data_IF_650109112039
#
_entry.id   IF_650109112039
#
_cell.length_a   1.000
_cell.length_b   1.000
_cell.length_c   1.000
_cell.angle_alpha   90.00
_cell.angle_beta   90.00
_cell.angle_gamma   90.00
#
_symmetry.space_group_name_H-M   'P 1'
#
loop_
_entity.id
_entity.type
_entity.pdbx_description
1 polymer ?
#
# COMPACT_ATOMS: atom_id res chain seq x y z
N UNK A 1 -22.66 -9.54 0.06
CA UNK A 1 -21.74 -9.50 1.14
C UNK A 1 -21.80 -10.80 1.89
N UNK A 2 -22.85 -11.14 1.92
CA UNK A 2 -23.16 -12.30 3.09
C UNK A 2 -22.50 -13.45 3.18
N UNK A 3 -22.53 -14.25 1.63
CA UNK A 3 -21.92 -15.68 1.72
C UNK A 3 -20.25 -16.38 1.74
N UNK A 4 -19.86 -15.07 0.79
CA UNK A 4 -18.01 -14.93 1.23
C UNK A 4 -18.00 -14.89 2.93
N UNK A 5 -18.56 -13.91 3.31
CA UNK A 5 -17.98 -13.79 4.88
C UNK A 5 -18.38 -15.16 5.81
N UNK A 6 -19.54 -15.51 5.11
CA UNK A 6 -19.94 -16.38 6.25
C UNK A 6 -19.04 -17.85 5.59
N UNK A 7 -18.52 -17.72 4.63
CA UNK A 7 -17.53 -19.34 4.16
C UNK A 7 -16.33 -18.90 5.08
N UNK A 8 -15.22 -17.94 4.98
CA UNK A 8 -14.13 -17.28 5.28
C UNK A 8 -14.19 -17.10 6.94
N UNK A 9 -15.51 -17.05 7.79
CA UNK A 9 -15.40 -17.00 9.18
C UNK A 9 -15.24 -18.93 9.52
N UNK A 10 -16.25 -19.82 8.97
CA UNK A 10 -16.25 -20.92 8.66
C UNK A 10 -14.93 -21.62 8.81
N UNK A 11 -14.15 -21.15 7.51
CA UNK A 11 -12.26 -21.63 7.40
C UNK A 11 -11.74 -21.00 8.12
N UNK A 12 -11.72 -20.07 8.65
CA UNK A 12 -10.88 -19.63 10.06
C UNK A 12 -11.30 -20.04 11.11
N UNK A 13 -12.52 -20.22 11.57
CA UNK A 13 -13.05 -21.22 12.69
C UNK A 13 -12.36 -22.13 12.54
N UNK A 14 -12.76 -23.03 11.53
CA UNK A 14 -12.10 -24.45 11.80
C UNK A 14 -10.75 -24.77 11.84
N UNK A 15 -9.76 -23.73 10.82
CA UNK A 15 -8.29 -23.84 11.06
C UNK A 15 -8.02 -23.26 12.44
N UNK A 16 -8.71 -22.70 13.18
CA UNK A 16 -8.40 -22.11 14.49
C UNK A 16 -8.29 -23.40 15.26
N UNK A 17 -9.67 -23.95 15.34
CA UNK A 17 -9.64 -25.60 16.21
C UNK A 17 -9.12 -26.71 15.39
N UNK A 18 -8.44 -26.61 14.45
CA UNK A 18 -7.26 -27.62 14.49
C UNK A 18 -5.87 -27.08 14.74
N UNK A 19 -6.03 -25.83 14.98
CA UNK A 19 -4.48 -25.43 15.32
C UNK A 19 -4.32 -25.25 16.71
N UNK A 20 -5.74 -25.51 17.46
CA UNK A 20 -5.68 -25.03 18.56
C UNK A 20 -5.34 -26.30 19.85
N UNK A 21 -5.41 -27.35 19.07
CA UNK A 21 -4.81 -28.24 19.55
C UNK A 21 -3.47 -28.80 19.77
N UNK A 22 -3.34 -28.90 21.55
CA UNK A 22 -1.94 -28.62 22.07
C UNK A 22 -1.01 -29.80 21.40
N UNK A 23 -1.91 -30.89 21.28
CA UNK A 23 -0.51 -32.28 20.39
C UNK A 23 -0.68 -31.87 19.34
N UNK A 24 -1.08 -31.27 18.49
CA UNK A 24 -0.90 -30.99 17.21
C UNK A 24 -0.09 -29.81 16.99
N UNK A 25 -0.12 -28.96 17.82
CA UNK A 25 1.01 -27.45 17.98
C UNK A 25 2.17 -27.98 18.59
N UNK A 26 2.24 -29.61 19.65
CA UNK A 26 3.90 -29.78 19.87
C UNK A 26 4.42 -30.87 18.48
N UNK A 27 3.32 -31.40 17.67
CA UNK A 27 4.08 -31.81 16.55
C UNK A 27 4.11 -31.12 15.63
N UNK A 28 3.78 -29.81 14.92
CA UNK A 28 4.29 -29.23 14.45
C UNK A 28 5.80 -28.44 15.17
N UNK A 29 5.66 -27.76 15.85
CA UNK A 29 6.75 -27.15 16.98
C UNK A 29 8.04 -28.59 16.93
N UNK A 30 7.73 -29.70 16.99
CA UNK A 30 8.66 -30.59 16.83
C UNK A 30 9.83 -30.60 15.32
N UNK A 31 8.39 -30.99 14.58
CA UNK A 31 9.13 -30.67 13.24
C UNK A 31 9.79 -29.68 12.51
N UNK A 32 9.20 -28.68 13.11
CA UNK A 32 10.15 -27.04 12.54
C UNK A 32 11.65 -27.55 13.66
N UNK A 33 11.45 -28.00 14.89
CA UNK A 33 12.47 -27.70 15.84
C UNK A 33 13.89 -28.46 14.97
N UNK A 34 13.36 -29.36 14.51
CA UNK A 34 14.06 -31.02 13.90
C UNK A 34 14.62 -30.64 12.70
N UNK A 35 13.75 -29.41 11.79
CA UNK A 35 14.27 -29.23 10.24
C UNK A 35 13.91 -30.32 9.29
N UNK A 36 12.34 -31.04 9.92
CA UNK A 36 12.27 -32.00 9.00
C UNK A 36 11.88 -31.72 7.86
N UNK A 37 12.13 -32.48 6.60
CA UNK A 37 12.42 -32.11 5.17
C UNK A 37 10.61 -32.07 4.88
N UNK A 38 9.73 -32.70 5.65
CA UNK A 38 8.11 -32.57 5.51
C UNK A 38 7.45 -31.16 6.15
N UNK A 39 8.24 -30.24 6.32
CA UNK A 39 8.25 -28.49 7.06
C UNK A 39 8.96 -27.88 6.40
N UNK A 40 10.46 -28.25 5.61
CA UNK A 40 11.50 -27.29 4.80
C UNK A 40 10.77 -26.74 4.15
N UNK A 41 10.02 -26.98 3.30
CA UNK A 41 9.24 -26.33 2.01
C UNK A 41 8.38 -25.25 2.78
N UNK A 42 7.53 -25.46 3.79
CA UNK A 42 6.92 -24.23 4.71
C UNK A 42 7.40 -23.40 4.81
N UNK A 43 9.05 -23.46 5.51
CA UNK A 43 10.00 -22.41 6.03
C UNK A 43 10.78 -21.68 4.91
N UNK A 44 10.98 -21.99 3.54
CA UNK A 44 11.01 -21.36 2.76
C UNK A 44 10.02 -20.86 2.01
N UNK A 45 8.38 -20.85 2.36
CA UNK A 45 7.64 -20.20 1.60
C UNK A 45 7.47 -18.91 1.65
N UNK A 46 7.47 -18.10 1.20
CA UNK A 46 7.46 -16.39 1.35
C UNK A 46 5.71 -16.31 1.67
N UNK A 47 4.74 -16.52 1.23
CA UNK A 47 3.31 -16.51 1.30
C UNK A 47 2.65 -17.19 1.91
N UNK A 48 3.70 -17.95 2.93
CA UNK A 48 3.13 -18.67 4.28
C UNK A 48 3.94 -17.49 5.58
N UNK A 49 5.27 -17.22 5.24
CA UNK A 49 5.95 -16.19 6.17
C UNK A 49 5.16 -14.82 5.96
N UNK A 50 4.39 -14.26 4.99
CA UNK A 50 4.27 -13.23 4.84
C UNK A 50 2.91 -13.48 5.63
N UNK A 51 1.77 -14.29 5.34
CA UNK A 51 0.64 -14.74 6.23
C UNK A 51 0.59 -14.78 7.62
N UNK A 52 2.30 -15.30 7.96
CA UNK A 52 2.37 -15.28 9.52
C UNK A 52 3.07 -13.99 10.08
N UNK A 53 3.56 -13.36 9.54
CA UNK A 53 3.82 -11.61 9.78
C UNK A 53 2.38 -11.47 10.06
N UNK A 54 1.53 -11.11 9.05
CA UNK A 54 0.30 -10.51 9.13
C UNK A 54 -0.43 -10.95 10.26
N UNK A 55 -0.63 -11.84 10.53
CA UNK A 55 -0.98 -12.70 11.75
C UNK A 55 -0.99 -12.00 12.91
N UNK A 56 0.48 -12.04 13.22
CA UNK A 56 1.39 -11.63 14.48
C UNK A 56 1.44 -10.34 14.75
N UNK A 57 0.89 -9.10 13.27
CA UNK A 57 0.82 -8.02 13.64
C UNK A 57 -0.23 -7.02 13.23
N UNK A 58 -1.42 -7.88 12.62
CA UNK A 58 -2.57 -7.30 12.27
C UNK A 58 -3.30 -6.35 13.22
N UNK A 59 -3.20 -6.58 14.37
CA UNK A 59 -4.02 -5.21 15.18
C UNK A 59 -3.31 -3.78 15.44
N UNK A 60 -2.32 -3.96 14.67
CA UNK A 60 -0.96 -2.66 14.86
C UNK A 60 -1.09 -1.39 13.46
N UNK A 61 -2.06 -2.54 12.66
CA UNK A 61 -2.12 -1.96 10.97
C UNK A 61 -3.02 -0.99 11.31
N UNK A 62 -3.67 -0.26 10.17
CA UNK A 62 -5.14 0.58 10.08
C UNK A 62 -4.77 0.53 8.53
N UNK A 63 -3.89 0.38 7.35
CA UNK A 63 -4.44 -0.28 6.00
C UNK A 63 -5.19 -1.18 5.99
N UNK A 64 -5.98 -0.56 4.75
CA UNK A 64 -7.03 -0.94 4.39
C UNK A 64 -7.02 -2.66 4.17
N UNK A 65 -5.92 -3.14 3.21
CA UNK A 65 -5.68 -4.54 3.00
C UNK A 65 -4.33 -4.85 3.46
N UNK A 66 -3.84 -4.18 4.59
CA UNK A 66 -2.66 -4.43 5.22
C UNK A 66 -1.65 -3.90 4.35
N UNK A 67 -1.19 -3.48 3.67
CA UNK A 67 -0.07 -2.28 2.90
C UNK A 67 1.19 -2.11 3.97
N UNK A 68 0.40 -1.61 5.10
CA UNK A 68 1.67 -0.72 5.82
C UNK A 68 2.36 -2.28 6.37
N UNK A 69 1.87 -3.77 6.77
CA UNK A 69 1.93 -4.68 7.51
C UNK A 69 3.04 -5.10 5.92
N UNK A 70 2.60 -5.17 4.63
CA UNK A 70 3.80 -5.41 3.78
C UNK A 70 5.23 -4.59 3.50
N UNK A 71 5.20 -3.42 3.65
CA UNK A 71 6.18 -2.25 3.70
C UNK A 71 7.16 -2.94 4.97
N UNK A 72 6.20 -2.99 6.17
CA UNK A 72 7.16 -3.60 7.26
C UNK A 72 8.38 -5.07 7.06
N UNK A 73 7.33 -5.82 6.34
CA UNK A 73 7.90 -7.28 5.78
C UNK A 73 8.67 -7.08 5.24
N UNK A 74 8.33 -6.38 4.07
CA UNK A 74 9.61 -6.54 2.69
C UNK A 74 11.04 -5.70 3.23
N UNK A 75 11.19 -4.90 4.11
CA UNK A 75 12.02 -4.05 4.62
C UNK A 75 12.53 -4.24 6.02
N UNK A 76 12.07 -5.04 6.70
CA UNK A 76 12.55 -5.64 7.75
C UNK A 76 12.53 -4.83 9.30
N UNK A 77 11.29 -4.62 9.31
CA UNK A 77 10.67 -3.38 10.22
C UNK A 77 11.50 -1.98 10.26
N UNK A 78 12.02 -1.91 9.45
CA UNK A 78 12.97 0.09 9.04
C UNK A 78 12.07 0.76 9.82
N UNK A 79 13.35 0.98 10.83
CA UNK A 79 13.28 2.65 11.08
C UNK A 79 13.57 3.70 10.51
N UNK A 80 12.60 4.93 10.88
CA UNK A 80 13.60 6.33 9.65
C UNK A 80 13.52 6.36 8.42
N UNK A 81 12.17 5.63 7.99
CA UNK A 81 12.41 5.71 6.47
C UNK A 81 11.46 7.01 5.80
N UNK A 82 11.36 6.93 4.68
CA UNK A 82 10.55 7.74 3.69
C UNK A 82 9.55 7.59 3.22
N UNK A 83 8.11 7.99 3.84
CA UNK A 83 7.07 7.52 2.40
C UNK A 83 6.65 8.53 2.64
N UNK A 84 5.85 8.15 0.84
CA UNK A 84 4.57 9.28 0.22
C UNK A 84 3.11 8.63 0.21
N UNK A 85 2.37 9.22 0.54
CA UNK A 85 1.07 8.46 0.52
C UNK A 85 0.28 9.36 -0.22
N UNK A 86 -1.01 9.34 -1.48
CA UNK A 86 -1.82 10.00 -1.66
C UNK A 86 -3.54 9.41 -1.60
N UNK A 87 -4.11 9.75 -0.80
CA UNK A 87 -5.70 10.06 -0.92
C UNK A 87 -5.45 9.48 0.42
N UNK A 88 -5.15 10.82 1.34
CA UNK A 88 -4.50 10.83 2.95
C UNK A 88 -5.47 10.72 3.53
N UNK A 89 -6.66 11.09 3.28
CA UNK A 89 -7.92 11.47 3.96
C UNK A 89 -8.22 12.02 5.55
N UNK A 90 -8.36 11.57 6.36
CA UNK A 90 -8.42 11.73 7.67
C UNK A 90 -7.21 11.21 7.95
N UNK A 91 -6.04 10.92 7.76
CA UNK A 91 -4.92 10.15 7.82
C UNK A 91 -4.94 8.93 9.09
N UNK A 92 -6.02 8.84 9.14
CA UNK A 92 -6.12 7.91 10.34
C UNK A 92 -6.61 6.57 9.80
N UNK A 93 -8.02 6.53 9.18
CA UNK A 93 -8.95 5.70 8.26
C UNK A 93 -7.99 4.86 7.00
N UNK A 94 -7.96 3.49 7.18
CA UNK A 94 -6.95 2.91 5.93
C UNK A 94 -6.03 3.51 5.33
N UNK A 95 -5.34 4.40 6.38
CA UNK A 95 -3.68 4.83 5.84
C UNK A 95 -3.23 3.61 6.16
N UNK A 96 -1.91 3.80 4.82
CA UNK A 96 -0.89 3.21 4.52
C UNK A 96 0.48 3.41 5.10
N UNK A 97 0.50 4.64 5.76
CA UNK A 97 1.58 5.16 6.74
C UNK A 97 1.76 5.22 7.80
N UNK A 98 0.67 5.28 8.20
CA UNK A 98 0.04 5.83 9.91
C UNK A 98 0.95 4.41 10.71
N UNK A 99 0.60 3.39 10.97
CA UNK A 99 2.05 2.46 11.17
C UNK A 99 3.24 2.87 11.07
N UNK A 100 3.81 3.15 9.59
CA UNK A 100 5.20 3.37 10.13
C UNK A 100 5.76 5.15 10.17
N UNK A 101 5.14 5.77 10.34
CA UNK A 101 5.19 7.48 11.01
C UNK A 101 5.11 6.94 12.71
N UNK A 102 3.88 6.11 13.20
CA UNK A 102 3.71 6.39 14.74
C UNK A 102 4.36 5.52 15.29
N UNK A 103 4.91 4.02 14.37
CA UNK A 103 5.31 2.88 15.63
C UNK A 103 7.01 2.74 14.92
N UNK A 104 7.10 3.16 13.72
CA UNK A 104 8.54 3.17 12.87
C UNK A 104 9.30 4.12 12.70
N UNK A 105 8.23 5.68 13.40
CA UNK A 105 9.28 6.91 13.19
C UNK A 105 9.77 7.59 11.69
N UNK A 106 9.23 6.97 10.55
CA UNK A 106 9.09 7.38 9.42
C UNK A 106 8.38 8.57 9.61
N UNK A 107 9.33 9.56 8.60
CA UNK A 107 8.97 10.78 7.95
C UNK A 107 8.02 10.40 6.66
N UNK A 108 7.66 11.77 6.14
CA UNK A 108 6.99 11.88 4.24
C UNK A 108 6.12 13.01 4.37
N UNK A 109 5.54 12.47 2.92
CA UNK A 109 4.35 13.27 2.74
C UNK A 109 3.06 12.74 2.33
N UNK A 110 2.04 13.31 2.86
CA UNK A 110 1.02 12.51 2.34
C UNK A 110 -0.11 14.10 1.65
N UNK A 111 -0.38 13.59 0.68
CA UNK A 111 -1.51 14.37 -0.30
C UNK A 111 -2.94 13.95 -0.35
N UNK A 112 -3.59 15.06 -0.08
CA UNK A 112 -5.39 15.06 0.26
C UNK A 112 -5.86 16.77 0.06
N UNK A 113 -6.60 16.58 -1.35
CA UNK A 113 -6.59 18.17 -2.03
C UNK A 113 -8.24 18.24 -1.77
N UNK A 114 -8.57 17.40 -0.96
CA UNK A 114 -10.28 17.57 -0.34
C UNK A 114 -10.32 18.62 0.87
N UNK A 115 -10.45 19.65 0.95
CA UNK A 115 -10.70 20.64 1.93
C UNK A 115 -11.35 19.76 3.44
N UNK A 116 -12.05 19.12 3.07
CA UNK A 116 -13.16 18.77 4.32
C UNK A 116 -12.24 17.66 5.40
N UNK A 117 -10.95 17.40 4.71
CA UNK A 117 -9.88 16.06 5.48
C UNK A 117 -8.82 17.28 6.45
N UNK A 118 -8.54 18.32 5.37
CA UNK A 118 -7.11 18.80 5.93
C UNK A 118 -7.19 19.29 7.78
N UNK A 119 -8.45 19.75 8.22
CA UNK A 119 -8.39 19.70 10.04
C UNK A 119 -7.74 18.35 10.73
N UNK A 120 -8.99 17.03 10.38
CA UNK A 120 -8.92 16.24 10.55
C UNK A 120 -7.22 15.44 10.30
N UNK A 121 -6.98 15.52 9.31
CA UNK A 121 -5.45 15.01 8.52
C UNK A 121 -4.74 15.74 9.47
N UNK A 122 -4.11 17.40 9.71
CA UNK A 122 -3.40 17.70 10.56
C UNK A 122 -3.49 17.88 11.68
N UNK A 123 -4.57 17.58 12.30
CA UNK A 123 -4.70 16.87 13.59
C UNK A 123 -3.64 15.67 14.17
N UNK A 124 -3.88 14.29 12.90
CA UNK A 124 -3.30 13.15 13.15
C UNK A 124 -2.15 12.91 13.19
N UNK A 125 -1.74 13.60 11.82
CA UNK A 125 -0.59 13.38 11.84
C UNK A 125 0.44 14.26 11.79
N UNK A 126 1.93 14.03 11.56
CA UNK A 126 3.23 15.13 11.71
C UNK A 126 3.90 14.90 10.61
N UNK A 127 3.84 14.50 9.60
CA UNK A 127 3.94 14.13 8.08
C UNK A 127 3.61 15.81 7.32
N UNK A 128 4.50 15.87 6.60
CA UNK A 128 4.01 16.98 5.56
C UNK A 128 2.52 16.83 5.08
N UNK A 129 1.90 17.84 4.77
CA UNK A 129 0.73 17.52 3.95
C UNK A 129 0.90 18.59 2.84
N UNK A 130 0.82 17.88 1.46
CA UNK A 130 0.60 18.88 0.59
C UNK A 130 -1.38 19.04 0.52
N UNK A 131 -1.48 19.69 -0.38
CA UNK A 131 -3.21 20.37 -0.54
C UNK A 131 -3.17 20.86 -2.07
N UNK A 132 -2.26 20.17 -3.05
CA UNK A 132 -2.90 20.14 -4.28
C UNK A 132 -2.89 18.71 -4.70
N UNK A 133 -3.41 18.97 -5.76
CA UNK A 133 -4.03 17.66 -6.41
C UNK A 133 -2.75 17.03 -7.25
N UNK A 134 -2.28 16.00 -6.86
CA UNK A 134 -1.07 15.65 -7.41
C UNK A 134 -1.49 14.86 -8.91
N UNK A 135 -0.99 14.76 -10.37
CA UNK A 135 -1.03 14.69 -11.35
C UNK A 135 -0.06 14.29 -12.26
N UNK A 136 -0.03 14.46 -13.32
CA UNK A 136 1.51 14.59 -14.29
C UNK A 136 2.34 15.65 -14.34
N UNK A 137 1.68 16.91 -14.02
CA UNK A 137 1.56 18.59 -14.03
C UNK A 137 1.67 19.10 -13.50
N UNK A 138 2.39 20.39 -12.79
CA UNK A 138 2.38 21.17 -11.85
C UNK A 138 1.64 22.33 -12.60
N UNK A 139 0.70 23.16 -11.72
CA UNK A 139 0.16 24.47 -11.99
C UNK A 139 -0.98 24.86 -12.81
N UNK A 140 -1.51 23.49 -13.28
CA UNK A 140 -3.13 23.52 -13.58
C UNK A 140 -4.39 23.59 -12.98
N UNK A 141 -5.46 24.05 -13.89
CA UNK A 141 -6.54 24.17 -12.78
C UNK A 141 -7.76 22.78 -13.06
N UNK A 142 -7.67 22.09 -12.05
CA UNK A 142 -8.36 21.16 -12.71
C UNK A 142 -10.08 21.09 -11.81
N UNK A 143 -10.90 20.36 -12.58
CA UNK A 143 -12.30 19.97 -11.50
C UNK A 143 -12.03 18.87 -10.83
N UNK A 144 -11.87 18.89 -9.42
CA UNK A 144 -12.32 17.36 -8.76
C UNK A 144 -13.65 17.53 -8.19
N UNK A 145 -14.16 16.92 -7.95
CA UNK A 145 -15.69 16.36 -7.54
C UNK A 145 -15.23 15.58 -5.87
N UNK A 146 -16.09 16.44 -5.15
CA UNK A 146 -15.89 15.89 -3.95
C UNK A 146 -17.26 15.29 -3.81
N UNK A 147 -17.04 13.90 -2.65
CA UNK A 147 -18.07 13.17 -2.77
C UNK A 147 -19.09 13.19 -1.01
N UNK A 148 -18.27 14.81 -0.49
CA UNK A 148 -18.69 14.76 0.83
C UNK A 148 -19.94 14.47 1.51
N UNK A 149 -20.88 14.48 0.65
CA UNK A 149 -22.53 14.32 1.00
C UNK A 149 -22.97 12.76 1.41
N UNK A 150 -21.72 11.83 0.87
CA UNK A 150 -21.65 10.54 0.41
C UNK A 150 -21.23 9.46 1.43
N UNK A 151 -19.77 9.56 0.59
CA UNK A 151 -18.71 9.20 0.88
C UNK A 151 -17.43 9.83 0.86
N UNK A 152 -16.77 10.63 1.21
CA UNK A 152 -15.57 11.79 0.84
C UNK A 152 -14.35 11.44 0.64
N UNK A 153 -13.76 10.29 0.95
CA UNK A 153 -12.79 8.69 0.12
C UNK A 153 -12.88 8.36 -0.78
N UNK A 154 -14.28 8.58 -1.81
CA UNK A 154 -14.25 8.76 -2.81
C UNK A 154 -13.92 9.67 -4.05
N UNK A 155 -13.66 10.72 -3.38
CA UNK A 155 -13.37 11.98 -4.48
C UNK A 155 -11.98 12.00 -5.30
N UNK A 156 -12.30 12.32 -6.47
CA UNK A 156 -11.31 12.54 -7.14
C UNK A 156 -11.63 13.32 -8.79
N UNK A 157 -10.55 13.24 -9.87
CA UNK A 157 -10.52 14.27 -10.64
C UNK A 157 -11.45 14.15 -11.10
N UNK A 158 -12.38 14.97 -11.93
CA UNK A 158 -13.31 14.77 -12.85
C UNK A 158 -13.28 13.78 -13.97
N UNK A 159 -12.25 14.60 -14.97
CA UNK A 159 -12.25 13.88 -16.10
C UNK A 159 -11.12 11.83 -15.93
N UNK A 160 -10.88 11.88 -14.55
CA UNK A 160 -10.29 10.23 -14.22
C UNK A 160 -11.96 9.50 -13.30
N UNK A 161 -13.20 10.36 -13.06
CA UNK A 161 -14.14 9.86 -12.62
C UNK A 161 -15.07 9.22 -13.58
N UNK A 162 -14.60 8.66 -14.44
CA UNK A 162 -15.56 7.79 -15.67
C UNK A 162 -14.39 6.35 -15.70
N UNK A 163 -15.01 5.43 -15.22
CA UNK A 163 -14.42 3.75 -15.49
C UNK A 163 -14.67 2.97 -14.62
N UNK A 164 -14.68 3.22 -13.31
CA UNK A 164 -14.79 2.79 -12.53
C UNK A 164 -16.11 2.25 -11.20
N UNK A 165 -16.06 1.45 -10.26
CA UNK A 165 -16.99 1.17 -9.94
C UNK A 165 -18.09 2.52 -8.85
N UNK A 166 -17.39 4.11 -8.58
CA UNK A 166 -17.77 4.72 -7.88
C UNK A 166 -18.17 6.02 -9.06
N UNK A 167 -17.77 5.85 -10.14
CA UNK A 167 -18.34 6.59 -11.05
C UNK A 167 -19.60 7.33 -11.25
N UNK A 168 -20.20 6.91 -10.96
CA UNK A 168 -21.60 6.70 -10.47
C UNK A 168 -21.94 8.05 -9.31
N UNK A 169 -21.18 8.16 -7.93
CA UNK A 169 -21.37 8.47 -6.81
C UNK A 169 -20.80 9.99 -7.02
N UNK A 170 -19.03 10.16 -7.89
CA UNK A 170 -18.86 11.15 -8.18
C UNK A 170 -19.49 12.02 -9.02
N UNK A 171 -20.34 11.32 -10.15
CA UNK A 171 -21.23 12.44 -11.11
C UNK A 171 -22.15 13.30 -9.90
N UNK A 172 -22.40 12.28 -8.87
CA UNK A 172 -23.62 13.29 -8.10
C UNK A 172 -22.83 14.49 -6.65
N UNK A 173 -21.48 14.34 -7.13
CA UNK A 173 -20.69 15.23 -6.30
C UNK A 173 -20.18 16.92 -6.12
N UNK A 174 -20.16 17.47 -5.43
CA UNK A 174 -19.85 18.92 -5.77
C UNK A 174 -18.72 19.31 -5.97
N UNK A 175 -18.19 19.80 -7.39
CA UNK A 175 -17.18 20.26 -7.74
C UNK A 175 -16.31 21.33 -7.44
N UNK A 176 -15.29 21.17 -7.30
CA UNK A 176 -13.88 22.28 -6.44
C UNK A 176 -13.15 22.37 -7.38
N UNK A 177 -12.27 23.56 -7.73
CA UNK A 177 -11.32 23.58 -8.42
C UNK A 177 -9.95 23.38 -7.66
N UNK A 178 -9.06 23.17 -8.55
CA UNK A 178 -7.82 22.83 -7.63
C UNK A 178 -6.61 22.49 -8.44
N UNK A 179 -5.24 23.37 -7.79
CA UNK A 179 -3.95 23.71 -8.43
C UNK A 179 -3.36 22.39 -8.36
N UNK A 180 -2.48 21.86 -9.81
CA UNK A 180 -2.05 20.60 -9.58
C UNK A 180 -0.37 20.57 -9.24
N UNK A 181 -0.04 19.15 -8.56
CA UNK A 181 1.40 19.36 -8.56
C UNK A 181 1.68 18.27 -9.06
N UNK A 182 2.84 18.02 -9.79
CA UNK A 182 3.71 17.00 -10.19
C UNK A 182 4.59 15.96 -9.20
N UNK A 183 4.20 14.58 -9.00
CA UNK A 183 5.29 13.90 -7.89
C UNK A 183 6.38 14.71 -8.29
N UNK A 184 6.93 14.46 -8.67
CA UNK A 184 8.65 14.85 -9.04
C UNK A 184 8.99 17.07 -8.20
N UNK A 185 7.97 17.77 -8.53
CA UNK A 185 7.74 19.04 -8.08
C UNK A 185 7.48 19.04 -6.49
N UNK A 186 6.42 18.22 -6.19
CA UNK A 186 6.08 17.68 -4.90
C UNK A 186 7.44 17.30 -3.95
N UNK A 187 8.28 16.34 -4.92
CA UNK A 187 9.17 15.74 -3.78
C UNK A 187 10.39 16.79 -3.54
N UNK A 188 10.50 17.24 -4.75
CA UNK A 188 11.51 18.63 -4.95
C UNK A 188 11.10 19.73 -3.50
N UNK A 189 9.62 20.17 -3.46
CA UNK A 189 9.11 21.11 -2.37
C UNK A 189 9.55 20.70 -0.97
N UNK A 190 9.61 19.27 -0.73
CA UNK A 190 9.47 18.84 0.26
C UNK A 190 11.03 18.56 1.16
N UNK A 191 11.79 18.74 -0.12
CA UNK A 191 12.69 17.89 -0.44
C UNK A 191 13.47 16.40 0.33
N UNK A 192 12.81 16.08 -0.24
CA UNK A 192 12.33 14.22 -0.25
C UNK A 192 13.94 13.31 -0.51
N UNK A 193 14.26 12.41 -0.33
CA UNK A 193 15.52 12.06 -0.81
C UNK A 193 15.70 11.39 -2.16
N UNK A 194 16.65 11.16 -2.73
CA UNK A 194 16.66 10.17 -3.95
C UNK A 194 16.01 8.98 -4.19
N UNK A 195 16.24 8.41 -3.06
CA UNK A 195 16.01 6.79 -2.97
C UNK A 195 14.86 6.96 -1.79
N UNK A 196 13.33 6.48 -1.89
CA UNK A 196 12.60 6.60 -0.86
C UNK A 196 11.86 5.31 -0.74
N UNK A 197 11.47 5.40 0.47
CA UNK A 197 11.32 3.96 1.00
C UNK A 197 9.90 3.36 0.77
N UNK A 198 9.21 3.97 0.69
CA UNK A 198 7.63 3.69 -0.10
C UNK A 198 6.62 4.62 -0.35
N UNK A 199 5.91 4.20 -1.24
CA UNK A 199 4.83 5.19 -1.69
C UNK A 199 3.52 4.35 -2.38
N UNK A 200 2.15 5.04 -1.74
CA UNK A 200 0.85 4.96 -1.67
C UNK A 200 0.33 5.49 -2.60
N UNK A 201 0.21 5.31 -3.87
CA UNK A 201 -0.88 5.72 -4.97
C UNK A 201 -2.45 5.46 -5.06
N UNK A 202 -3.33 5.72 -4.57
CA UNK A 202 -4.97 5.93 -4.35
C UNK A 202 -5.34 7.41 -4.58
N UNK A 203 -5.31 7.13 -5.49
CA UNK A 203 -6.29 8.28 -6.28
C UNK A 203 -7.41 8.52 -6.93
N UNK A 204 -8.20 7.69 -6.97
CA UNK A 204 -9.46 7.19 -7.78
C UNK A 204 -9.67 7.30 -9.05
N UNK A 205 -8.34 7.24 -9.81
CA UNK A 205 -7.99 6.75 -10.84
C UNK A 205 -7.18 7.45 -12.18
N UNK A 206 -6.79 8.54 -11.69
CA UNK A 206 -5.48 8.99 -11.89
C UNK A 206 -3.79 8.72 -11.75
N UNK A 207 -3.55 7.23 -11.14
CA UNK A 207 -2.52 6.68 -10.63
C UNK A 207 -1.61 6.42 -11.66
N UNK A 208 -1.67 6.23 -13.02
CA UNK A 208 -1.14 6.04 -14.76
C UNK A 208 -0.48 7.19 -14.65
N UNK A 209 -1.37 8.07 -14.79
CA UNK A 209 -1.03 10.00 -15.38
C UNK A 209 0.20 9.98 -14.26
N UNK A 210 -0.11 9.92 -12.84
CA UNK A 210 0.76 10.22 -12.06
C UNK A 210 2.35 9.28 -12.02
N UNK A 211 2.43 8.53 -12.28
CA UNK A 211 3.19 7.42 -12.70
C UNK A 211 4.09 7.61 -14.53
N UNK A 212 3.19 8.18 -15.24
CA UNK A 212 3.51 8.23 -16.34
C UNK A 212 4.69 9.56 -16.88
N UNK A 213 4.21 10.35 -15.60
CA UNK A 213 5.14 12.03 -15.53
C UNK A 213 6.08 11.83 -14.19
N UNK A 214 6.35 10.68 -13.65
CA UNK A 214 7.32 10.71 -13.14
C UNK A 214 8.95 10.17 -13.67
N UNK A 215 9.81 10.53 -13.03
CA UNK A 215 11.12 11.02 -13.75
C UNK A 215 11.73 9.76 -12.83
N UNK A 216 12.11 8.85 -13.17
CA UNK A 216 12.90 6.83 -12.15
C UNK A 216 14.19 7.20 -12.87
N UNK A 217 14.77 8.07 -13.37
CA UNK A 217 15.87 8.27 -14.05
C UNK A 217 16.69 9.16 -12.63
N UNK A 218 15.72 10.26 -12.25
CA UNK A 218 15.95 10.97 -11.07
C UNK A 218 15.86 10.83 -9.96
N UNK A 219 14.96 9.73 -9.65
CA UNK A 219 14.37 8.97 -7.79
C UNK A 219 13.91 7.68 -8.51
N UNK A 220 14.38 6.89 -7.40
CA UNK A 220 13.54 5.92 -7.07
C UNK A 220 12.54 5.21 -5.90
N UNK A 221 11.88 4.63 -5.65
CA UNK A 221 10.98 4.03 -4.60
C UNK A 221 11.59 2.56 -4.20
N UNK A 222 11.89 2.11 -3.47
CA UNK A 222 12.13 0.42 -2.65
C UNK A 222 10.61 -0.23 -3.35
N UNK A 223 9.70 0.41 -2.17
CA UNK A 223 8.48 -0.32 -2.58
C UNK A 223 7.12 0.72 -3.34
N UNK A 224 6.27 -0.22 -4.00
CA UNK A 224 5.24 0.85 -4.74
C UNK A 224 3.57 0.20 -4.46
N UNK A 225 2.87 0.82 -3.60
CA UNK A 225 1.35 0.06 -3.87
C UNK A 225 0.85 1.43 -4.61
N UNK A 226 0.17 0.85 -5.45
CA UNK A 226 -1.01 1.53 -6.62
C UNK A 226 -2.40 0.89 -6.65
N UNK A 227 -3.50 1.16 -6.68
CA UNK A 227 -4.25 0.96 -6.59
C UNK A 227 -4.95 0.91 -8.27
N UNK A 228 -5.10 -0.45 -8.54
CA UNK A 228 -5.31 -1.08 -9.89
C UNK A 228 -6.83 -0.72 -10.26
N UNK A 229 -7.42 0.11 -11.39
CA UNK A 229 -7.85 0.32 -11.79
C UNK A 229 -7.75 -0.97 -13.05
N UNK A 230 -9.16 -1.73 -13.83
CA UNK A 230 -8.93 -2.68 -15.12
C UNK A 230 -9.09 -1.82 -16.48
N UNK A 231 -9.07 -0.23 -16.30
CA UNK A 231 -8.39 0.50 -17.48
C UNK A 231 -7.02 0.95 -17.97
N UNK A 232 -6.34 0.66 -16.86
CA UNK A 232 -4.87 0.85 -16.53
C UNK A 232 -4.03 0.27 -16.20
N UNK A 233 -4.65 -0.93 -15.73
CA UNK A 233 -3.73 -1.43 -14.87
C UNK A 233 -2.48 -2.44 -15.47
N UNK A 234 -2.61 -2.68 -16.39
CA UNK A 234 -1.63 -3.32 -17.66
C UNK A 234 -0.63 -2.37 -18.36
N UNK A 235 -1.03 -0.73 -18.07
CA UNK A 235 -0.42 0.11 -18.36
C UNK A 235 0.79 0.26 -17.45
N UNK A 236 0.03 0.27 -16.11
CA UNK A 236 0.87 0.22 -14.89
C UNK A 236 1.92 -0.60 -14.86
N UNK A 237 1.68 -2.15 -15.23
CA UNK A 237 2.49 -2.89 -14.48
C UNK A 237 3.69 -2.69 -15.67
N UNK A 238 3.43 -2.66 -16.84
CA UNK A 238 4.50 -2.27 -17.88
C UNK A 238 5.01 -1.48 -17.97
N UNK A 239 4.31 -0.35 -17.34
CA UNK A 239 5.35 1.00 -16.80
C UNK A 239 6.36 0.78 -15.87
N UNK A 240 6.02 0.07 -15.11
CA UNK A 240 6.91 -0.06 -13.27
C UNK A 240 7.88 -1.70 -13.96
N UNK A 241 7.60 -2.62 -14.43
CA UNK A 241 8.33 -3.75 -15.01
C UNK A 241 9.34 -2.84 -15.90
N UNK A 242 9.13 -2.32 -16.75
CA UNK A 242 10.37 -1.35 -17.65
C UNK A 242 11.31 -0.69 -16.96
N UNK A 243 10.77 0.15 -16.04
CA UNK A 243 11.98 0.58 -14.69
C UNK A 243 12.04 -0.30 -13.44
N UNK A 244 12.54 -1.31 -13.62
CA UNK A 244 12.98 -2.45 -12.75
C UNK A 244 12.20 -2.70 -11.70
N UNK A 245 10.76 -2.71 -11.48
CA UNK A 245 10.14 -3.02 -10.47
C UNK A 245 9.01 -4.01 -10.69
N UNK A 246 9.16 -5.32 -9.79
CA UNK A 246 8.21 -6.76 -9.80
C UNK A 246 6.99 -6.89 -8.96
N UNK A 247 6.32 -6.81 -9.70
CA UNK A 247 4.72 -7.57 -8.80
C UNK A 247 5.14 -8.86 -8.18
N UNK A 248 4.65 -8.08 -6.64
CA UNK A 248 4.29 -9.42 -5.23
C UNK A 248 3.02 -9.42 -5.00
N UNK A 249 3.40 -10.53 -4.42
CA UNK A 249 1.52 -10.96 -3.58
C UNK A 249 0.28 -11.01 -4.48
N UNK A 250 0.19 -10.90 -5.59
CA UNK A 250 -0.76 -10.62 -6.25
C UNK A 250 -2.12 -11.42 -5.56
N UNK A 251 -2.13 -12.58 -5.01
CA UNK A 251 -3.11 -13.09 -4.26
C UNK A 251 -3.56 -12.37 -2.97
N UNK A 252 -2.93 -11.77 -2.35
CA UNK A 252 -3.09 -10.92 -1.25
C UNK A 252 -3.55 -9.22 -1.22
N UNK A 253 -3.07 -8.80 -2.65
CA UNK A 253 -2.48 -7.19 -2.99
C UNK A 253 -4.38 -6.80 -3.88
N UNK A 254 -5.39 -7.66 -3.48
CA UNK A 254 -6.35 -7.40 -3.89
C UNK A 254 -6.39 -6.44 -5.02
N UNK A 255 -7.19 -5.10 -4.98
CA UNK A 255 -7.42 -4.23 -5.88
C UNK A 255 -6.01 -3.21 -5.94
N UNK A 256 -4.73 -3.53 -5.00
CA UNK A 256 -3.58 -2.68 -5.61
C UNK A 256 -2.82 -3.69 -5.88
N UNK A 257 -2.13 -3.28 -7.13
CA UNK A 257 -0.55 -4.00 -7.18
C UNK A 257 0.52 -3.51 -6.32
N UNK A 258 1.35 -4.56 -5.75
CA UNK A 258 2.43 -4.01 -4.97
C UNK A 258 3.76 -4.88 -5.59
N UNK A 259 4.37 -3.36 -5.88
CA UNK A 259 5.56 -3.39 -6.76
C UNK A 259 7.00 -3.39 -5.25
N UNK A 260 7.98 -4.33 -5.65
CA UNK A 260 9.12 -3.65 -5.24
C UNK A 260 10.02 -3.91 -6.14
N UNK A 261 11.12 -2.74 -5.83
CA UNK A 261 12.50 -2.42 -7.01
C UNK A 261 13.09 -4.10 -7.07
N UNK A 262 13.74 -4.22 -7.98
CA UNK A 262 14.40 -5.52 -8.45
C UNK A 262 15.30 -5.70 -7.74
N UNK A 263 16.37 -4.12 -7.35
CA UNK A 263 17.47 -4.28 -6.51
C UNK A 263 17.15 -5.16 -5.03
N UNK A 264 16.14 -4.32 -4.87
CA UNK A 264 15.64 -4.97 -3.04
C UNK A 264 15.41 -6.33 -2.98
N UNK A 265 15.10 -7.22 -3.81
CA UNK A 265 14.81 -8.40 -3.96
C UNK A 265 15.72 -9.19 -4.37
N UNK A 266 17.02 -8.58 -4.96
CA UNK A 266 17.88 -9.30 -5.52
C UNK A 266 19.19 -9.49 -4.10
N UNK A 267 18.52 -8.91 -3.28
CA UNK A 267 19.83 -9.02 -2.33
C UNK A 267 18.75 -10.06 -0.86
N UNK A 268 18.12 -10.84 -1.05
CA UNK A 268 17.27 -11.28 -0.14
C UNK A 268 17.34 -12.75 -0.89
N UNK A 269 18.38 -13.43 -1.01
CA UNK A 269 18.09 -15.07 -0.51
C UNK A 269 18.02 -15.59 0.95
N UNK A 270 16.73 -16.40 1.14
CA UNK A 270 16.67 -17.05 2.22
C UNK A 270 17.40 -18.49 2.29
N UNK A 271 18.56 -18.23 2.51
CA UNK A 271 19.81 -19.46 2.70
C UNK A 271 19.05 -20.23 4.63
N UNK A 272 18.44 -21.15 4.32
CA UNK A 272 18.47 -21.84 5.39
C UNK A 272 19.58 -22.60 5.45
N UNK A 273 20.59 -22.16 5.95
CA UNK A 273 21.57 -23.21 6.21
C UNK A 273 20.94 -24.23 7.71
N UNK A 274 20.69 -25.22 7.51
CA UNK A 274 20.68 -26.29 8.43
C UNK A 274 21.84 -26.45 9.46
N UNK A 275 21.97 -26.82 10.67
CA UNK A 275 23.05 -26.58 11.85
C UNK A 275 23.52 -28.20 11.05
N UNK A 276 24.92 -28.27 10.89
CA UNK A 276 25.62 -29.73 10.72
C UNK A 276 24.90 -30.47 11.75
N UNK A 277 25.15 -31.88 10.91
CA UNK A 277 24.21 -33.05 11.88
C UNK A 277 25.79 -33.36 12.75
#
# INVERSE_FOLDING_TARGET
>A
MGIKNLVLSNAAKNAGSLLGKPSLQRIIFNAVRLNRPEVASLLVNEDLHFLAYCVGRRRASRAQILQDLWVCYELGEKRDGYFVEFGSTDGITNSNTWLLEKKFGWRGILAEPNPVWHVELSSNRTAAIEHRCVSSKSGEQVTFLTTNGIDPELSGIASFAAGDHFASIRRTGDPIIVETVSLNDMLDDYGAPGEIDYISIDTEGNEFDILSGFDFDKRSFKLISVEQNPATEKEIAALLEKHGYVRVFPQFSQWDGWYVSSQLRSQLPCEIIAPAT
#
